data_IF_720837058873
#
_entry.id   IF_720837058873
#
_cell.length_a   1.000
_cell.length_b   1.000
_cell.length_c   1.000
_cell.angle_alpha   90.00
_cell.angle_beta   90.00
_cell.angle_gamma   90.00
#
_symmetry.space_group_name_H-M   'P 1'
#
loop_
_entity.id
_entity.type
_entity.pdbx_description
1 polymer ?
#
# COMPACT_ATOMS: atom_id res chain seq x y z
N UNK A 1 20.79 2.33 7.78
CA UNK A 1 20.62 2.89 6.57
C UNK A 1 18.92 3.52 6.55
N UNK A 2 18.45 4.66 6.37
CA UNK A 2 17.06 5.18 6.45
C UNK A 2 16.16 4.88 5.13
N UNK A 3 15.73 3.98 4.81
CA UNK A 3 14.76 3.75 3.51
C UNK A 3 13.87 5.38 3.16
N UNK A 4 14.91 5.65 1.83
CA UNK A 4 13.84 6.60 1.21
C UNK A 4 12.80 6.03 0.15
N UNK A 5 11.73 6.67 0.56
CA UNK A 5 10.59 6.28 0.39
C UNK A 5 10.12 6.94 -0.92
N UNK A 6 10.87 7.95 -1.03
CA UNK A 6 10.40 9.08 -2.05
C UNK A 6 11.65 8.86 -3.36
N UNK A 7 12.40 7.92 -3.20
CA UNK A 7 13.13 7.07 -4.41
C UNK A 7 12.59 6.20 -5.09
N UNK A 8 12.82 6.05 -6.16
CA UNK A 8 11.94 5.03 -6.88
C UNK A 8 12.55 3.50 -6.99
N UNK A 9 11.50 2.43 -6.65
CA UNK A 9 11.91 1.46 -6.25
C UNK A 9 11.84 0.26 -7.46
N UNK A 10 13.06 -0.99 -7.30
CA UNK A 10 12.84 -2.05 -7.97
C UNK A 10 11.18 -2.61 -8.09
N UNK A 11 10.22 -2.89 -8.96
CA UNK A 11 9.67 -4.03 -8.93
C UNK A 11 9.77 -5.79 -8.46
N UNK A 12 8.55 -6.18 -7.57
CA UNK A 12 8.98 -8.06 -7.28
C UNK A 12 8.00 -8.39 -8.48
N UNK A 13 6.82 -7.59 -9.25
CA UNK A 13 5.91 -8.32 -10.40
C UNK A 13 5.46 -7.14 -11.05
N UNK A 14 5.56 -7.20 -12.04
CA UNK A 14 5.06 -6.13 -13.24
C UNK A 14 3.21 -5.23 -12.84
N UNK A 15 3.78 -3.88 -12.58
CA UNK A 15 2.17 -3.47 -12.12
C UNK A 15 1.14 -3.80 -13.87
N UNK A 16 0.09 -4.10 -13.49
CA UNK A 16 -0.89 -4.26 -14.47
C UNK A 16 -2.21 -4.01 -14.20
N UNK A 17 -3.60 -3.69 -14.20
CA UNK A 17 -4.69 -3.26 -13.86
C UNK A 17 -5.44 -4.99 -13.51
N UNK A 18 -4.50 -5.99 -14.18
CA UNK A 18 -5.19 -7.18 -13.06
C UNK A 18 -4.58 -7.76 -11.41
N UNK A 19 -3.41 -7.23 -11.83
CA UNK A 19 -1.97 -7.37 -10.44
C UNK A 19 -2.94 -6.39 -9.37
N UNK A 20 -3.52 -5.53 -9.93
CA UNK A 20 -3.59 -3.94 -8.99
C UNK A 20 -5.14 -4.64 -8.30
N UNK A 21 -6.18 -4.95 -8.96
CA UNK A 21 -7.10 -5.68 -8.54
C UNK A 21 -7.26 -6.83 -7.60
N UNK A 22 -6.18 -7.72 -7.46
CA UNK A 22 -6.12 -8.54 -7.05
C UNK A 22 -5.31 -7.75 -5.41
N UNK A 23 -4.02 -7.26 -6.04
CA UNK A 23 -3.59 -6.47 -4.87
C UNK A 23 -4.60 -5.84 -3.70
N UNK A 24 -5.21 -5.38 -4.47
CA UNK A 24 -6.26 -4.47 -3.67
C UNK A 24 -7.32 -5.34 -2.76
N UNK A 25 -7.99 -6.59 -3.61
CA UNK A 25 -8.75 -7.69 -2.97
C UNK A 25 -7.69 -8.23 -1.84
N UNK A 26 -6.58 -8.40 -1.67
CA UNK A 26 -5.72 -8.91 -0.87
C UNK A 26 -5.72 -8.11 0.29
N UNK A 27 -5.45 -6.89 0.07
CA UNK A 27 -5.02 -5.60 1.02
C UNK A 27 -6.07 -5.50 1.75
N UNK A 28 -7.44 -5.63 1.28
CA UNK A 28 -8.55 -4.94 2.04
C UNK A 28 -9.06 -6.21 2.54
N UNK A 29 -8.43 -8.16 2.58
CA UNK A 29 -8.81 -8.95 3.25
C UNK A 29 -7.81 -8.92 4.30
N UNK A 30 -6.72 -8.32 4.07
CA UNK A 30 -5.76 -7.70 5.65
C UNK A 30 -5.97 -7.11 6.28
N UNK A 31 -6.90 -6.12 5.66
CA UNK A 31 -7.08 -4.57 6.73
C UNK A 31 -8.30 -5.26 7.49
N UNK A 32 -9.38 -6.04 6.71
CA UNK A 32 -10.44 -6.57 7.90
C UNK A 32 -9.66 -7.55 8.59
N UNK A 33 -8.71 -8.36 8.57
CA UNK A 33 -7.94 -9.52 9.48
C UNK A 33 -7.29 -8.57 10.72
N UNK A 34 -6.73 -7.40 10.08
CA UNK A 34 -5.93 -6.35 11.48
C UNK A 34 -7.00 -5.92 12.10
N UNK A 35 -8.48 -5.53 11.49
CA UNK A 35 -9.13 -5.11 12.84
C UNK A 35 -9.89 -5.83 13.09
N UNK A 36 -10.05 -7.23 13.20
CA UNK A 36 -10.53 -8.48 13.67
C UNK A 36 -9.57 -8.62 15.22
N UNK A 37 -7.96 -8.88 14.70
CA UNK A 37 -6.69 -8.63 15.52
C UNK A 37 -7.08 -7.87 16.90
N UNK A 38 -7.49 -6.21 16.16
CA UNK A 38 -7.47 -5.21 17.35
C UNK A 38 -9.22 -5.24 18.05
N UNK A 39 -9.75 -6.45 17.49
CA UNK A 39 -11.29 -6.32 18.26
C UNK A 39 -11.88 -5.41 17.87
N UNK A 40 -12.21 -4.46 16.50
CA UNK A 40 -12.41 -3.74 15.88
C UNK A 40 -13.63 -4.28 15.10
N UNK A 41 -14.94 -3.61 14.74
CA UNK A 41 -15.51 -3.50 13.68
C UNK A 41 -14.72 -4.28 12.22
N UNK A 42 -15.29 -4.73 11.31
CA UNK A 42 -14.67 -5.20 9.92
C UNK A 42 -14.87 -3.51 9.38
N UNK A 43 -13.80 -3.06 8.41
CA UNK A 43 -13.64 -2.11 7.74
C UNK A 43 -14.48 -2.37 6.54
N UNK A 44 -16.01 -0.94 6.36
CA UNK A 44 -16.53 -1.50 4.96
C UNK A 44 -15.62 -1.61 3.66
N UNK A 45 -14.48 -0.52 4.00
CA UNK A 45 -13.46 -0.40 2.51
C UNK A 45 -12.15 0.23 3.01
N UNK A 46 -10.97 0.86 2.18
CA UNK A 46 -9.97 0.74 2.53
C UNK A 46 -9.45 2.25 3.36
N UNK A 47 -10.79 2.96 3.87
CA UNK A 47 -10.34 3.72 4.46
C UNK A 47 -9.09 3.40 6.11
N UNK A 48 -8.60 4.48 5.82
CA UNK A 48 -7.09 4.58 7.09
C UNK A 48 -6.65 3.35 6.46
N UNK A 49 -6.27 2.94 5.69
CA UNK A 49 -5.30 1.83 5.14
C UNK A 49 -3.99 2.14 3.81
N UNK A 50 -4.38 3.78 3.69
CA UNK A 50 -3.33 4.26 2.93
C UNK A 50 -1.76 4.21 3.67
N UNK A 51 -1.20 3.79 4.18
CA UNK A 51 -0.42 3.72 5.04
C UNK A 51 0.35 2.35 4.64
N UNK A 52 -0.29 1.13 5.15
CA UNK A 52 -0.21 0.00 4.81
C UNK A 52 -0.48 -0.21 2.89
N UNK A 53 -1.39 0.18 2.49
CA UNK A 53 -1.58 0.23 1.40
C UNK A 53 -0.06 0.75 0.25
N UNK A 54 0.39 2.23 0.32
CA UNK A 54 1.25 2.31 -0.28
C UNK A 54 2.85 1.98 -0.06
N UNK A 55 2.56 1.10 1.26
CA UNK A 55 3.71 0.29 1.46
C UNK A 55 3.97 -1.32 1.08
N UNK A 56 2.65 -1.70 0.79
CA UNK A 56 2.55 -3.01 0.23
C UNK A 56 2.82 -2.40 -1.57
N UNK A 57 2.33 -1.44 -1.60
CA UNK A 57 2.02 -1.38 -3.26
C UNK A 57 3.53 -1.13 -3.96
N UNK A 58 4.31 -0.56 -3.22
CA UNK A 58 6.04 -0.38 -2.91
C UNK A 58 6.76 -1.04 -2.73
N UNK A 59 6.38 -2.38 -2.24
CA UNK A 59 7.29 -3.26 -1.84
C UNK A 59 7.16 -4.45 -3.25
N UNK A 60 5.76 -4.63 -3.89
CA UNK A 60 4.96 -5.16 -4.85
C UNK A 60 5.65 -5.17 -6.11
N UNK A 61 5.12 -3.68 -6.54
CA UNK A 61 5.37 -2.98 -7.74
C UNK A 61 6.47 -2.17 -8.15
N UNK A 62 7.01 -1.82 -6.78
CA UNK A 62 8.26 -0.78 -7.00
C UNK A 62 7.64 0.91 -6.76
N UNK A 63 8.45 1.55 -7.61
CA UNK A 63 8.34 2.99 -7.97
C UNK A 63 8.41 4.05 -6.67
N UNK A 64 7.63 4.73 -6.22
CA UNK A 64 8.08 5.49 -5.22
C UNK A 64 6.47 6.25 -4.27
N UNK A 65 6.80 6.59 -3.35
CA UNK A 65 5.34 6.70 -2.09
C UNK A 65 5.58 8.24 -1.98
N UNK A 66 4.95 9.17 -2.36
CA UNK A 66 4.20 10.38 -2.62
C UNK A 66 3.05 10.65 -1.73
N UNK A 67 2.64 12.03 -1.17
CA UNK A 67 1.85 12.24 -0.56
C UNK A 67 1.97 13.42 0.69
N UNK A 68 1.36 13.63 1.78
CA UNK A 68 1.15 14.26 2.64
C UNK A 68 0.73 14.32 4.30
N UNK A 69 -0.08 15.09 5.18
CA UNK A 69 0.33 14.43 6.27
C UNK A 69 -1.51 13.71 6.36
N UNK A 70 -2.51 14.46 4.94
CA UNK A 70 -3.62 13.36 5.36
C UNK A 70 -3.94 12.21 4.28
N UNK A 71 -2.90 12.05 3.57
CA UNK A 71 -2.68 10.81 2.94
C UNK A 71 -1.54 10.48 1.77
N UNK A 72 -1.24 9.26 1.76
CA UNK A 72 -0.58 8.55 1.17
C UNK A 72 -0.80 7.51 0.18
N UNK A 73 0.19 7.86 -1.20
CA UNK A 73 -0.55 6.61 -2.60
C UNK A 73 1.18 6.38 -3.33
N UNK A 74 1.17 5.79 -4.17
CA UNK A 74 2.51 5.12 -4.81
C UNK A 74 2.35 6.35 -6.17
N UNK A 75 3.79 6.30 -7.01
CA UNK A 75 3.95 6.63 -7.74
C UNK A 75 4.51 5.73 -8.68
N UNK A 76 4.05 4.99 -10.02
CA UNK A 76 4.82 3.74 -10.50
C UNK A 76 4.54 4.07 -11.54
N UNK A 77 6.20 4.00 -12.84
CA UNK A 77 5.79 4.62 -14.08
C UNK A 77 5.47 5.94 -14.27
N UNK A 78 5.94 6.99 -13.33
CA UNK A 78 4.78 8.40 -13.81
C UNK A 78 3.86 8.51 -13.21
N UNK A 79 2.92 7.18 -12.82
CA UNK A 79 1.51 7.51 -12.70
C UNK A 79 1.18 7.58 -11.12
N UNK A 80 -0.08 8.06 -10.47
CA UNK A 80 -0.78 8.32 -9.74
C UNK A 80 -1.23 7.10 -9.50
N UNK A 81 -0.51 5.51 -8.12
CA UNK A 81 -1.62 4.22 -8.32
C UNK A 81 -1.85 4.43 -6.78
N UNK A 82 -2.91 4.38 -6.11
CA UNK A 82 -3.31 4.58 -4.85
C UNK A 82 -4.54 3.30 -4.87
N UNK A 83 -4.62 2.26 -3.88
CA UNK A 83 -5.35 1.18 -3.43
C UNK A 83 -6.58 1.93 -3.11
N UNK A 84 -6.14 2.58 -2.00
CA UNK A 84 -7.40 3.62 -1.49
C UNK A 84 -8.19 4.80 -2.32
N UNK A 85 -7.53 4.84 -3.59
CA UNK A 85 -8.28 6.40 -4.04
C UNK A 85 -10.04 6.31 -4.05
N UNK A 86 -10.77 4.95 -3.76
CA UNK A 86 -12.52 5.05 -3.72
C UNK A 86 -12.85 4.68 -2.51
N UNK A 87 -11.90 5.06 -1.39
CA UNK A 87 -11.73 4.85 0.18
C UNK A 87 -12.74 6.22 0.82
N UNK A 88 -14.02 6.27 1.10
CA UNK A 88 -15.15 7.11 1.74
C UNK A 88 -13.68 8.33 2.39
N UNK A 89 -12.54 8.09 2.69
CA UNK A 89 -11.96 8.97 3.32
C UNK A 89 -11.53 9.90 2.90
N UNK A 90 -10.55 8.90 1.53
CA UNK A 90 -10.16 9.59 0.55
C UNK A 90 -10.37 10.45 -0.67
N UNK A 91 -11.74 10.34 -0.45
CA UNK A 91 -13.25 10.71 -1.10
C UNK A 91 -12.96 12.34 -0.56
N UNK A 92 -13.08 12.46 0.88
CA UNK A 92 -13.07 13.82 1.53
C UNK A 92 -11.69 15.26 1.73
N UNK A 93 -10.49 14.06 0.66
CA UNK A 93 -9.55 14.76 1.33
C UNK A 93 -9.53 16.34 0.40
N UNK A 94 -9.47 17.62 0.48
CA UNK A 94 -9.06 18.81 -0.17
C UNK A 94 -7.65 18.53 -0.94
N UNK A 95 -7.38 17.90 -2.25
CA UNK A 95 -6.15 17.15 -2.81
C UNK A 95 -5.65 16.60 -2.02
N UNK A 96 -5.81 15.11 -2.28
CA UNK A 96 -5.62 13.55 -1.93
C UNK A 96 -4.27 13.43 -2.48
N UNK A 97 -4.11 13.92 -3.74
CA UNK A 97 -2.62 13.66 -4.39
C UNK A 97 -1.87 14.48 -4.39
N UNK A 98 -1.62 16.03 -3.50
CA UNK A 98 -0.53 16.60 -2.72
C UNK A 98 0.43 16.29 -2.58
N UNK A 99 1.89 16.43 -3.26
CA UNK A 99 3.06 15.44 -2.56
C UNK A 99 3.66 16.92 -1.92
N UNK A 100 4.10 16.36 -0.67
CA UNK A 100 4.83 17.17 0.36
C UNK A 100 6.27 16.80 0.53
N UNK A 101 7.09 16.85 -0.26
CA UNK A 101 8.70 15.91 -0.10
C UNK A 101 8.66 15.97 1.66
N UNK A 102 8.92 16.92 2.21
CA UNK A 102 8.95 17.31 3.59
C UNK A 102 8.70 16.41 4.37
N UNK A 103 7.14 16.14 4.09
CA UNK A 103 6.50 15.10 5.42
C UNK A 103 7.26 13.84 5.19
N UNK A 104 7.89 13.34 4.62
CA UNK A 104 8.95 11.93 4.66
C UNK A 104 9.88 12.24 5.38
N UNK A 105 10.75 13.81 5.64
CA UNK A 105 11.76 13.87 6.37
C UNK A 105 11.56 13.82 7.61
N UNK A 106 10.01 13.71 8.34
CA UNK A 106 10.09 13.80 9.27
C UNK A 106 9.93 12.38 10.34
N UNK A 107 11.11 12.39 10.94
CA UNK A 107 12.09 11.29 11.98
C UNK A 107 10.70 10.17 12.45
N UNK A 108 9.61 11.07 12.65
CA UNK A 108 8.17 10.29 13.73
C UNK A 108 7.68 9.40 12.45
N UNK A 109 7.70 9.68 11.29
CA UNK A 109 7.13 9.52 9.87
C UNK A 109 7.75 8.29 8.97
N UNK A 110 9.02 8.11 9.46
CA UNK A 110 10.01 7.06 8.72
C UNK A 110 9.88 5.98 10.11
N UNK A 111 9.56 6.56 11.69
CA UNK A 111 9.78 5.30 12.29
C UNK A 111 8.33 4.52 11.91
N UNK A 112 7.24 5.33 11.80
CA UNK A 112 5.62 5.14 11.78
C UNK A 112 5.39 4.36 10.41
N UNK A 113 6.39 4.31 9.20
CA UNK A 113 6.39 3.53 8.31
C UNK A 113 7.30 2.16 8.34
N UNK A 114 8.37 2.69 9.16
CA UNK A 114 9.86 1.55 9.13
C UNK A 114 8.82 0.26 10.16
N UNK A 115 8.09 0.99 11.07
CA UNK A 115 7.47 0.14 12.25
C UNK A 115 6.43 -0.78 11.07
N UNK A 116 5.41 -0.55 10.40
CA UNK A 116 4.89 -1.57 9.68
C UNK A 116 5.63 -2.24 8.22
N UNK A 117 6.42 -2.07 8.25
CA UNK A 117 7.29 -2.63 7.09
C UNK A 117 7.52 -4.50 7.63
N UNK A 118 7.61 -5.04 8.61
CA UNK A 118 7.71 -6.39 9.17
C UNK A 118 6.20 -7.19 8.73
N UNK A 119 5.72 -6.42 8.87
CA UNK A 119 3.82 -6.79 8.36
C UNK A 119 3.76 -6.13 7.41
N UNK A 120 4.41 -5.68 6.64
CA UNK A 120 3.84 -5.42 4.93
C UNK A 120 4.63 -6.63 4.15
N UNK A 121 6.10 -7.11 4.86
CA UNK A 121 6.67 -7.76 4.10
C UNK A 121 5.94 -9.39 4.01
N UNK A 122 5.28 -9.55 5.08
CA UNK A 122 4.75 -10.45 5.54
C UNK A 122 3.66 -11.06 4.24
N UNK A 123 2.52 -9.72 3.82
CA UNK A 123 1.75 -9.79 3.26
C UNK A 123 2.47 -9.66 1.63
N UNK A 124 3.13 -9.41 1.35
CA UNK A 124 3.74 -9.15 0.34
C UNK A 124 4.13 -10.52 -0.04
N UNK A 125 4.89 -11.15 0.90
CA UNK A 125 5.03 -13.13 0.53
C UNK A 125 4.04 -13.85 0.31
N UNK A 126 2.74 -13.63 1.56
CA UNK A 126 1.39 -14.14 1.10
C UNK A 126 0.85 -13.68 -0.15
N UNK A 127 0.89 -12.78 -0.74
CA UNK A 127 0.35 -12.42 -2.02
C UNK A 127 1.19 -12.62 -3.07
N UNK A 128 2.64 -12.97 -3.14
CA UNK A 128 2.93 -13.80 -4.04
C UNK A 128 2.90 -15.62 -4.12
N UNK A 129 2.58 -16.27 -3.07
CA UNK A 129 2.50 -17.23 -2.64
C UNK A 129 0.96 -17.74 -3.03
N UNK A 130 0.01 -16.67 -2.74
CA UNK A 130 -1.68 -16.83 -3.51
C UNK A 130 -1.43 -16.70 -5.52
N UNK A 131 -0.76 -15.78 -5.80
CA UNK A 131 -0.80 -16.22 -7.39
C UNK A 131 -0.10 -16.85 -7.80
N UNK A 132 1.36 -17.46 -6.87
CA UNK A 132 1.72 -18.83 -7.47
C UNK A 132 0.79 -19.72 -7.48
N UNK A 133 -0.12 -20.24 -7.03
CA UNK A 133 -1.06 -21.21 -7.02
C UNK A 133 -2.27 -21.04 -7.76
N UNK A 134 -2.44 -19.90 -8.48
CA UNK A 134 -3.79 -19.49 -9.10
C UNK A 134 -3.24 -19.82 -10.69
N UNK A 135 -1.43 -19.21 -10.60
CA UNK A 135 -0.68 -19.80 -12.42
C UNK A 135 -0.89 -21.07 -12.16
N UNK A 136 -1.03 -22.17 -11.23
CA UNK A 136 -0.77 -23.71 -11.77
C UNK A 136 -2.26 -24.03 -11.98
N UNK A 137 -1.72 -24.44 -13.27
CA UNK A 137 -3.01 -25.47 -14.19
C UNK A 137 -3.46 -26.69 -12.82
N UNK A 138 -4.74 -27.21 -13.02
CA UNK A 138 -5.32 -27.99 -11.81
C UNK A 138 -5.17 -29.17 -12.66
N UNK A 139 -4.60 -30.23 -12.13
CA UNK A 139 -4.16 -31.71 -13.28
C UNK A 139 -5.50 -32.30 -13.51
#
# INVERSE_FOLDING_TARGET
>A
MTTDWTSSKPAQIDYSYENFALAKAFVFRKWCEQANERQKLPPKDLSGSCKYGSLFMNQLFGGEIHGNYQHQYNIIDGRIVDLSHDALDVGKISNPYLHEPDFFKIPEKHASLNGCLPRVGHWVNQFLDELSITAKPIP
#
